data_IF_978711962619
#
_entry.id   IF_978711962619
#
_cell.length_a   1.000
_cell.length_b   1.000
_cell.length_c   1.000
_cell.angle_alpha   90.00
_cell.angle_beta   90.00
_cell.angle_gamma   90.00
#
_symmetry.space_group_name_H-M   'P 1'
#
loop_
_entity.id
_entity.type
_entity.pdbx_description
1 polymer ?
#
# COMPACT_ATOMS: atom_id res chain seq x y z
N UNK A 1 7.68 17.27 -17.82
CA UNK A 1 8.48 17.03 -17.05
C UNK A 1 8.16 17.39 -15.52
N UNK A 2 7.89 16.59 -14.54
CA UNK A 2 7.17 17.06 -13.56
C UNK A 2 7.76 18.16 -12.23
N UNK A 3 7.12 18.89 -11.77
CA UNK A 3 8.01 19.83 -11.19
C UNK A 3 8.65 19.56 -9.72
N UNK A 4 10.08 19.35 -9.02
CA UNK A 4 10.47 18.83 -7.90
C UNK A 4 9.38 18.66 -7.05
N UNK A 5 8.30 19.46 -6.40
CA UNK A 5 7.02 20.02 -5.82
C UNK A 5 6.32 19.09 -6.09
N UNK A 6 5.88 18.46 -7.37
CA UNK A 6 5.12 17.48 -7.42
C UNK A 6 5.68 15.63 -7.36
N UNK A 7 6.88 15.75 -6.99
CA UNK A 7 7.79 14.25 -6.52
C UNK A 7 6.66 13.56 -5.72
N UNK A 8 6.04 13.98 -4.26
CA UNK A 8 5.25 13.16 -3.88
C UNK A 8 4.17 12.82 -4.91
N UNK A 9 3.36 13.40 -5.13
CA UNK A 9 2.11 13.43 -6.02
C UNK A 9 2.21 12.12 -6.81
N UNK A 10 3.23 12.32 -7.61
CA UNK A 10 3.83 11.32 -8.92
C UNK A 10 4.55 10.03 -8.12
N UNK A 11 5.15 9.97 -7.07
CA UNK A 11 5.41 8.80 -6.16
C UNK A 11 4.31 8.13 -6.02
N UNK A 12 3.15 8.57 -4.99
CA UNK A 12 2.19 8.26 -4.76
C UNK A 12 1.49 7.61 -5.82
N UNK A 13 0.79 7.89 -7.19
CA UNK A 13 0.11 7.83 -8.01
C UNK A 13 0.60 6.41 -8.32
N UNK A 14 2.01 6.43 -8.71
CA UNK A 14 2.76 5.31 -9.30
C UNK A 14 2.31 4.44 -8.31
N UNK A 15 2.82 4.45 -7.28
CA UNK A 15 3.18 3.22 -6.03
C UNK A 15 1.45 2.64 -5.69
N UNK A 16 0.52 3.64 -5.56
CA UNK A 16 -0.83 3.22 -5.57
C UNK A 16 -1.52 2.20 -6.97
N UNK A 17 -0.80 2.69 -8.08
CA UNK A 17 -1.08 2.19 -9.10
C UNK A 17 -0.89 0.52 -9.59
N UNK A 18 0.53 0.49 -8.69
CA UNK A 18 1.68 -0.71 -8.56
C UNK A 18 0.87 -1.65 -7.60
N UNK A 19 0.84 -1.10 -6.36
CA UNK A 19 0.06 -1.71 -5.18
C UNK A 19 -0.96 -2.49 -5.16
N UNK A 20 -2.08 -1.47 -5.76
CA UNK A 20 -3.32 -1.79 -5.83
C UNK A 20 -3.52 -3.37 -6.69
N UNK A 21 -2.66 -3.22 -7.98
CA UNK A 21 -2.53 -4.38 -8.78
C UNK A 21 -2.12 -5.46 -8.09
N UNK A 22 -0.82 -5.31 -7.66
CA UNK A 22 -0.39 -6.83 -7.19
C UNK A 22 -1.49 -7.32 -5.27
N UNK A 23 -1.73 -6.16 -5.09
CA UNK A 23 -2.99 -6.76 -3.86
C UNK A 23 -4.40 -6.92 -4.46
N UNK A 24 -4.77 -6.78 -5.59
CA UNK A 24 -5.96 -7.09 -6.38
C UNK A 24 -5.64 -8.77 -7.03
N UNK A 25 -4.47 -8.68 -7.73
CA UNK A 25 -3.88 -9.77 -8.38
C UNK A 25 -3.87 -11.13 -7.35
N UNK A 26 -3.54 -10.71 -5.71
CA UNK A 26 -3.28 -11.98 -4.69
C UNK A 26 -4.63 -12.08 -3.78
N UNK A 27 -5.36 -10.95 -3.91
CA UNK A 27 -6.79 -11.22 -3.27
C UNK A 27 -7.70 -11.94 -4.43
N UNK A 28 -7.65 -11.69 -5.60
CA UNK A 28 -8.50 -12.57 -6.65
C UNK A 28 -7.96 -14.04 -6.90
N UNK A 29 -6.62 -14.13 -6.40
CA UNK A 29 -5.66 -15.21 -6.78
C UNK A 29 -5.71 -16.25 -5.65
N UNK A 30 -6.02 -15.97 -4.75
CA UNK A 30 -6.82 -16.97 -3.04
C UNK A 30 -8.11 -16.96 -2.83
N UNK A 31 -8.98 -16.05 -3.68
CA UNK A 31 -10.87 -16.18 -4.00
C UNK A 31 -10.76 -17.29 -5.18
N UNK A 32 -9.82 -17.93 -6.14
CA UNK A 32 -9.85 -18.78 -6.78
C UNK A 32 -10.98 -18.33 -8.11
N UNK A 33 -10.97 -16.58 -7.95
CA UNK A 33 -11.61 -15.50 -9.29
C UNK A 33 -10.65 -15.19 -9.97
N UNK A 34 -9.95 -16.04 -10.96
CA UNK A 34 -8.96 -14.77 -11.29
C UNK A 34 -9.66 -14.80 -12.93
N UNK A 35 -10.55 -13.71 -13.14
CA UNK A 35 -11.09 -13.28 -14.36
C UNK A 35 -10.21 -11.80 -14.54
N UNK A 36 -10.13 -11.54 -16.11
CA UNK A 36 -9.85 -10.24 -15.98
C UNK A 36 -10.83 -9.25 -15.72
N UNK A 37 -12.02 -9.41 -15.86
CA UNK A 37 -13.18 -8.66 -15.58
C UNK A 37 -13.24 -8.74 -13.80
N UNK A 38 -12.82 -9.69 -13.19
CA UNK A 38 -12.67 -9.12 -11.58
C UNK A 38 -11.60 -8.54 -11.01
N UNK A 39 -10.57 -8.76 -11.52
CA UNK A 39 -9.06 -7.81 -11.92
C UNK A 39 -9.49 -6.51 -11.86
N UNK A 40 -10.12 -5.75 -13.64
CA UNK A 40 -10.47 -4.52 -13.34
C UNK A 40 -11.39 -4.42 -12.52
N UNK A 41 -12.41 -5.13 -12.20
CA UNK A 41 -13.85 -4.33 -10.82
C UNK A 41 -13.04 -4.27 -9.69
N UNK A 42 -11.29 -5.00 -9.68
CA UNK A 42 -10.87 -4.98 -8.36
C UNK A 42 -9.65 -3.78 -8.21
N UNK A 43 -9.29 -3.22 -9.31
CA UNK A 43 -8.20 -2.39 -9.39
C UNK A 43 -8.71 -0.98 -9.24
N UNK A 44 -9.81 -0.45 -10.11
CA UNK A 44 -10.66 0.43 -9.90
C UNK A 44 -10.70 1.41 -8.66
N UNK A 45 -11.37 0.42 -7.61
CA UNK A 45 -11.59 0.94 -6.20
C UNK A 45 -10.45 0.76 -5.43
N UNK A 46 -9.95 -0.35 -5.36
CA UNK A 46 -8.07 -0.58 -5.15
C UNK A 46 -7.74 0.97 -5.16
N UNK A 47 -7.39 1.04 -6.35
CA UNK A 47 -6.43 2.53 -6.35
C UNK A 47 -7.08 3.65 -5.84
N UNK A 48 -8.30 3.73 -6.34
CA UNK A 48 -8.93 5.34 -5.96
C UNK A 48 -8.39 5.31 -4.22
N UNK A 49 -8.92 4.14 -3.18
CA UNK A 49 -8.85 4.34 -1.84
C UNK A 49 -7.28 4.35 -1.46
N UNK A 50 -6.53 3.79 -2.42
CA UNK A 50 -4.79 3.65 -2.13
C UNK A 50 -4.55 5.09 -2.45
N UNK A 51 -4.95 5.56 -3.57
CA UNK A 51 -4.53 6.99 -3.97
C UNK A 51 -4.66 8.17 -3.28
N UNK A 52 -6.55 7.72 -2.40
CA UNK A 52 -6.57 9.12 -1.39
C UNK A 52 -5.76 8.91 -0.34
N UNK A 53 -5.67 7.82 -0.09
CA UNK A 53 -5.60 7.23 1.44
C UNK A 53 -3.66 8.08 1.42
N UNK A 54 -3.18 7.53 0.43
CA UNK A 54 -1.44 8.09 0.25
C UNK A 54 -1.50 9.11 -0.10
N UNK A 55 -2.58 9.99 -0.47
CA UNK A 55 -2.51 11.35 -0.38
C UNK A 55 -2.86 12.37 0.91
N UNK A 56 -3.72 11.97 1.39
CA UNK A 56 -3.85 12.22 2.87
C UNK A 56 -2.74 11.80 3.88
N UNK A 57 -2.40 10.49 3.71
CA UNK A 57 -1.10 9.91 4.73
C UNK A 57 -0.10 10.49 4.29
N UNK A 58 0.90 11.04 4.75
CA UNK A 58 2.47 11.36 4.14
C UNK A 58 3.27 9.94 4.68
N UNK A 59 2.89 9.03 3.66
CA UNK A 59 3.41 7.82 4.03
C UNK A 59 4.99 7.86 4.30
N UNK A 60 5.42 8.97 3.85
CA UNK A 60 7.05 8.55 4.48
C UNK A 60 7.29 9.21 5.13
N UNK A 61 7.03 10.62 5.88
CA UNK A 61 6.57 11.22 6.91
C UNK A 61 6.07 10.10 7.99
N UNK A 62 5.07 9.65 8.12
CA UNK A 62 4.80 8.81 9.19
C UNK A 62 5.63 7.28 9.01
N UNK A 63 5.94 6.60 8.43
CA UNK A 63 7.04 6.02 8.27
C UNK A 63 8.59 6.32 9.14
N UNK A 64 9.56 7.55 8.80
CA UNK A 64 10.56 8.36 9.33
C UNK A 64 9.88 7.96 10.62
N UNK A 65 8.76 8.70 10.85
CA UNK A 65 8.63 9.25 12.58
C UNK A 65 8.44 7.81 13.37
N UNK A 66 7.58 6.71 12.80
CA UNK A 66 7.48 5.27 13.52
C UNK A 66 8.90 4.29 13.59
N UNK A 67 10.11 4.79 11.96
CA UNK A 67 11.49 3.91 12.56
C UNK A 67 12.03 4.46 13.86
N UNK A 68 11.69 6.26 13.43
CA UNK A 68 12.83 6.93 14.67
C UNK A 68 12.24 6.63 16.10
N UNK A 69 10.92 6.16 16.49
CA UNK A 69 10.60 5.64 17.98
C UNK A 69 11.39 4.32 17.90
N UNK A 70 11.89 3.50 16.91
CA UNK A 70 12.31 2.25 17.28
C UNK A 70 13.91 2.04 17.57
N UNK A 71 14.55 3.09 16.51
CA UNK A 71 15.55 2.68 15.89
C UNK A 71 16.33 4.85 15.74
N UNK A 72 16.57 5.29 17.02
CA UNK A 72 17.54 6.49 16.08
C UNK A 72 18.41 6.50 14.99
N UNK A 73 19.64 5.62 14.72
CA UNK A 73 20.20 5.45 13.70
C UNK A 73 19.68 5.64 12.41
N UNK A 74 19.46 6.25 11.75
CA UNK A 74 18.97 6.57 10.49
C UNK A 74 19.89 5.42 9.54
N UNK A 75 20.93 5.42 9.46
CA UNK A 75 22.02 4.74 8.75
C UNK A 75 21.83 3.18 8.40
N UNK A 76 20.76 2.49 9.79
CA UNK A 76 20.85 1.71 9.90
C UNK A 76 19.86 0.29 8.69
N UNK A 77 20.38 -0.88 8.02
CA UNK A 77 19.28 -1.29 7.45
C UNK A 77 18.07 -1.91 7.87
N UNK A 78 18.33 -1.48 9.27
CA UNK A 78 17.00 -2.12 10.42
C UNK A 78 15.93 -1.23 9.83
N UNK A 79 16.14 0.28 10.33
CA UNK A 79 15.41 1.31 9.90
C UNK A 79 14.50 1.53 8.92
N UNK A 80 15.00 1.23 7.46
CA UNK A 80 14.33 0.98 6.69
C UNK A 80 12.98 -0.27 6.42
N UNK A 81 13.71 -1.18 7.04
CA UNK A 81 12.74 -2.36 7.57
C UNK A 81 11.52 -1.84 8.22
N UNK A 82 11.76 -1.24 9.11
CA UNK A 82 10.60 -0.98 10.06
C UNK A 82 9.73 0.01 9.49
N UNK A 83 10.86 0.98 9.09
CA UNK A 83 10.03 2.10 8.10
C UNK A 83 8.77 1.47 6.77
N UNK A 84 9.52 0.59 6.45
CA UNK A 84 8.52 -0.17 5.13
C UNK A 84 7.12 -0.70 6.07
N UNK A 85 7.40 -1.14 7.15
CA UNK A 85 6.58 -2.44 7.96
C UNK A 85 5.86 -1.56 8.20
N UNK A 86 5.94 -0.48 9.07
CA UNK A 86 4.93 0.67 9.67
C UNK A 86 4.45 0.89 8.65
N UNK A 87 4.65 1.31 7.47
CA UNK A 87 3.94 1.81 6.45
C UNK A 87 2.90 1.06 5.58
N UNK A 88 3.47 -0.09 5.30
CA UNK A 88 2.49 -1.41 4.68
C UNK A 88 1.46 -1.46 5.61
N UNK A 89 1.57 -1.57 7.07
CA UNK A 89 0.51 -2.68 8.23
C UNK A 89 -0.20 -1.41 7.88
N UNK A 90 -0.47 0.02 7.94
CA UNK A 90 -1.25 0.94 7.97
C UNK A 90 -1.77 1.37 6.98
N UNK A 91 -1.13 1.40 5.87
CA UNK A 91 -1.59 0.98 4.79
C UNK A 91 -2.78 0.09 4.05
N UNK A 92 -2.26 -0.97 4.45
CA UNK A 92 -3.13 -2.69 3.91
C UNK A 92 -3.84 -2.48 5.28
N UNK A 93 -3.97 -1.82 6.52
CA UNK A 93 -5.09 -2.25 7.17
C UNK A 93 -6.25 -0.74 6.75
N UNK A 94 -6.01 0.01 6.39
CA UNK A 94 -6.88 0.95 6.09
C UNK A 94 -7.29 0.22 4.65
N UNK A 95 -6.69 0.48 3.91
CA UNK A 95 -7.25 -0.94 1.97
C UNK A 95 -7.82 -1.46 2.85
N UNK A 96 -7.67 -2.66 3.30
CA UNK A 96 -8.27 -3.68 3.83
C UNK A 96 -9.64 -3.40 4.30
N UNK A 97 -9.39 -2.60 5.33
CA UNK A 97 -11.04 -2.21 5.69
C UNK A 97 -11.54 -1.62 5.38
N UNK A 98 -11.59 -0.38 4.53
CA UNK A 98 -11.94 0.01 3.64
C UNK A 98 -12.68 -0.58 1.65
N UNK A 99 -11.79 -1.74 1.81
CA UNK A 99 -12.39 -2.70 0.51
C UNK A 99 -13.55 -3.29 1.09
N UNK A 100 -13.31 -4.12 2.05
CA UNK A 100 -14.41 -5.15 3.01
C UNK A 100 -15.51 -3.76 3.35
N UNK A 101 -15.48 -2.86 3.78
CA UNK A 101 -16.79 -2.13 4.21
C UNK A 101 -17.21 -1.49 3.17
N UNK A 102 -16.46 -1.18 1.60
CA UNK A 102 -17.39 -1.01 0.73
C UNK A 102 -18.20 -2.33 -0.10
N UNK A 103 -17.84 -3.53 0.37
CA UNK A 103 -18.11 -4.69 -0.12
C UNK A 103 -19.44 -5.38 0.50
N UNK A 104 -19.02 -4.83 1.81
CA UNK A 104 -19.86 -5.57 3.11
C UNK A 104 -20.96 -4.82 4.13
N UNK A 105 -20.66 -3.48 3.85
CA UNK A 105 -21.29 -2.53 4.52
C UNK A 105 -20.79 -2.80 6.18
N UNK A 106 -21.48 -2.23 6.83
CA UNK A 106 -21.59 -2.56 8.50
C UNK A 106 -22.20 -3.32 8.79
N UNK A 107 -21.47 -4.72 8.86
CA UNK A 107 -22.03 -5.97 9.28
C UNK A 107 -21.26 -6.39 10.68
N UNK A 108 -21.43 -6.92 11.60
CA UNK A 108 -20.77 -7.76 12.52
C UNK A 108 -20.00 -8.61 12.44
N UNK A 109 -19.91 -9.15 11.02
CA UNK A 109 -18.94 -10.26 10.43
C UNK A 109 -17.85 -9.22 9.52
N UNK A 110 -17.71 -8.51 9.17
CA UNK A 110 -16.84 -7.24 9.04
C UNK A 110 -15.49 -7.40 9.98
N UNK A 111 -15.48 -7.33 10.94
CA UNK A 111 -14.24 -7.34 11.64
C UNK A 111 -13.83 -8.57 11.85
N UNK A 112 -14.58 -9.50 12.35
CA UNK A 112 -14.35 -11.08 11.89
C UNK A 112 -13.30 -11.58 10.76
N UNK A 113 -13.90 -10.98 9.43
CA UNK A 113 -13.36 -11.50 8.65
C UNK A 113 -12.45 -10.30 7.86
N UNK A 114 -12.28 -9.23 8.40
CA UNK A 114 -10.64 -8.58 8.23
C UNK A 114 -10.01 -9.20 9.08
N UNK A 115 -9.93 -9.83 10.61
CA UNK A 115 -8.73 -10.33 10.98
C UNK A 115 -8.26 -11.50 10.17
N UNK A 116 -9.51 -12.60 10.12
CA UNK A 116 -8.92 -13.58 9.48
C UNK A 116 -7.73 -13.11 7.92
N UNK A 117 -8.27 -12.63 6.84
CA UNK A 117 -7.81 -11.91 5.66
C UNK A 117 -6.47 -11.25 5.89
N UNK A 118 -6.49 -10.27 6.91
CA UNK A 118 -5.29 -9.19 7.17
C UNK A 118 -4.18 -9.80 7.34
N UNK A 119 -3.25 -11.20 7.60
CA UNK A 119 -2.26 -11.21 8.05
C UNK A 119 -1.75 -12.04 6.52
N UNK A 120 -2.67 -12.85 5.65
CA UNK A 120 -2.17 -13.17 4.37
C UNK A 120 -1.56 -11.85 3.46
N UNK A 121 -2.91 -10.89 3.76
CA UNK A 121 -2.86 -9.51 2.73
C UNK A 121 -1.98 -9.10 3.29
N UNK A 122 -1.63 -8.83 4.42
CA UNK A 122 -0.21 -8.16 4.77
C UNK A 122 1.11 -8.51 4.71
N UNK A 123 1.14 -9.86 5.00
CA UNK A 123 3.01 -10.57 4.23
C UNK A 123 2.95 -10.21 3.07
N UNK A 124 1.88 -10.67 2.13
CA UNK A 124 2.19 -10.52 0.42
C UNK A 124 2.04 -9.38 0.32
N UNK A 125 1.25 -7.95 0.91
CA UNK A 125 1.38 -6.45 0.91
C UNK A 125 2.83 -6.34 1.48
N UNK A 126 3.42 -6.79 2.45
CA UNK A 126 4.82 -6.08 2.68
C UNK A 126 6.10 -6.80 1.88
N UNK A 127 5.73 -8.11 1.25
CA UNK A 127 7.26 -8.22 0.74
C UNK A 127 6.98 -7.53 -1.12
N UNK A 128 5.83 -7.28 -1.12
CA UNK A 128 5.56 -6.62 -3.06
C UNK A 128 5.94 -4.97 -2.23
N UNK A 129 5.71 -4.25 -0.99
CA UNK A 129 6.25 -3.35 -0.62
C UNK A 129 7.56 -2.91 -0.53
N UNK A 130 8.51 -4.42 -0.45
CA UNK A 130 9.87 -3.60 0.34
C UNK A 130 10.90 -3.72 -1.14
N UNK A 131 10.28 -4.71 -2.07
CA UNK A 131 10.46 -4.94 -3.23
C UNK A 131 10.35 -3.65 -4.50
N UNK A 132 9.35 -3.24 -4.44
CA UNK A 132 9.01 -1.93 -5.23
C UNK A 132 9.18 -1.20 -4.84
N UNK A 133 9.48 -0.56 -3.79
CA UNK A 133 10.00 0.60 -2.94
C UNK A 133 11.34 1.34 -3.36
N UNK A 134 12.54 0.28 -3.39
CA UNK A 134 13.40 0.95 -4.19
C UNK A 134 13.71 1.44 -5.80
N UNK A 135 12.81 0.43 -6.38
CA UNK A 135 12.54 0.36 -7.96
C UNK A 135 11.58 1.85 -7.91
N UNK A 136 10.73 2.45 -7.47
CA UNK A 136 9.98 3.40 -7.68
C UNK A 136 10.45 4.90 -7.17
N UNK A 137 11.49 4.57 -6.08
CA UNK A 137 12.08 5.90 -5.85
C UNK A 137 13.32 6.05 -6.92
N UNK A 138 13.88 5.22 -7.72
CA UNK A 138 14.49 5.39 -9.35
C UNK A 138 13.58 6.08 -10.20
N UNK A 139 12.33 5.47 -10.63
CA UNK A 139 11.43 5.30 -11.78
C UNK A 139 11.13 6.93 -11.07
N UNK A 140 10.49 7.05 -10.09
CA UNK A 140 10.00 8.52 -9.56
C UNK A 140 11.15 9.82 -9.50
N UNK A 141 12.19 9.04 -9.40
CA UNK A 141 13.63 10.24 -9.41
C UNK A 141 13.98 10.75 -10.99
N UNK A 142 13.89 9.71 -11.98
CA UNK A 142 13.75 9.94 -13.71
C UNK A 142 13.19 10.55 -13.72
N UNK A 143 11.51 10.55 -13.28
CA UNK A 143 10.30 11.26 -13.91
C UNK A 143 10.72 12.47 -13.63
N UNK A 144 10.67 13.12 -12.31
CA UNK A 144 11.00 14.54 -11.61
C UNK A 144 12.46 15.15 -11.84
N UNK A 145 12.83 15.43 -13.11
CA UNK A 145 13.82 16.11 -13.33
C UNK A 145 13.67 18.03 -12.58
#
# INVERSE_FOLDING_TARGET
MFKKEQFGIVFNTIFSLVFSAALTLFIKFVSGQLTFETFLMGIVPSFAINFVLGTFIPLVKVGNVFARIFIKNEKNPVFYLIRMFAIVLIMTAAMSFLMMFSEMGFTLALPMAFISSFPGTFLYAYVVGVLIFPVLLKITQSLCK
#
